data_IF_856979685383
#
_entry.id   IF_856979685383
#
_cell.length_a   1.000
_cell.length_b   1.000
_cell.length_c   1.000
_cell.angle_alpha   90.00
_cell.angle_beta   90.00
_cell.angle_gamma   90.00
#
_symmetry.space_group_name_H-M   'P 1'
#
loop_
_entity.id
_entity.type
_entity.pdbx_description
1 polymer ?
#
# COMPACT_ATOMS: atom_id res chain seq x y z
N UNK A 1 29.55 36.33 11.14
CA UNK A 1 30.08 35.44 12.53
C UNK A 1 29.37 34.41 13.62
N UNK A 2 28.19 33.66 13.67
CA UNK A 2 27.07 33.52 14.64
C UNK A 2 28.17 33.36 15.79
N UNK A 3 27.72 34.34 16.99
CA UNK A 3 28.30 34.14 18.11
C UNK A 3 28.64 32.71 18.95
N UNK A 4 29.27 32.67 20.10
CA UNK A 4 29.09 30.95 20.76
C UNK A 4 27.99 30.63 21.58
N UNK A 5 27.28 31.72 21.94
CA UNK A 5 25.99 31.68 22.48
C UNK A 5 24.93 30.59 21.53
N UNK A 6 24.83 31.27 20.21
CA UNK A 6 23.98 30.69 19.19
C UNK A 6 24.52 29.33 18.97
N UNK A 7 25.43 28.99 19.47
CA UNK A 7 26.34 27.90 18.16
C UNK A 7 25.96 26.41 19.83
N UNK A 8 25.83 26.84 21.35
CA UNK A 8 25.44 26.49 22.01
C UNK A 8 23.72 26.08 21.98
N UNK A 9 23.24 27.01 21.86
CA UNK A 9 21.48 26.58 21.63
C UNK A 9 21.28 26.07 20.60
N UNK A 10 21.79 25.82 19.77
CA UNK A 10 21.63 24.81 18.48
C UNK A 10 22.09 23.54 18.75
N UNK A 11 23.48 23.78 19.77
CA UNK A 11 23.98 22.05 19.85
C UNK A 11 23.09 21.48 21.36
N UNK A 12 22.33 22.02 22.04
CA UNK A 12 21.55 21.79 23.09
C UNK A 12 20.33 21.20 22.39
N UNK A 13 19.82 21.89 21.08
CA UNK A 13 17.89 21.57 20.77
C UNK A 13 18.30 20.23 19.96
N UNK A 14 19.71 19.56 19.43
CA UNK A 14 20.34 18.63 18.39
C UNK A 14 20.22 17.75 19.42
N UNK A 15 20.60 17.43 20.99
CA UNK A 15 20.32 16.90 22.11
C UNK A 15 19.39 16.01 22.60
N UNK A 16 18.34 17.20 22.82
CA UNK A 16 17.29 17.14 23.74
C UNK A 16 16.09 16.37 22.13
N UNK A 17 16.18 16.50 21.15
CA UNK A 17 15.54 16.08 20.28
C UNK A 17 15.63 14.57 19.45
N UNK A 18 16.84 13.68 20.06
CA UNK A 18 17.30 13.15 19.22
C UNK A 18 16.51 11.18 19.93
N UNK A 19 16.32 10.43 19.11
CA UNK A 19 15.90 9.26 19.69
C UNK A 19 16.95 8.62 20.62
N UNK A 20 16.19 7.90 21.83
CA UNK A 20 17.67 7.58 22.41
C UNK A 20 18.16 5.60 22.07
N UNK A 21 16.49 5.55 21.29
CA UNK A 21 17.06 4.05 20.67
C UNK A 21 16.35 3.79 19.61
N UNK A 22 16.12 2.68 18.57
CA UNK A 22 16.06 2.49 16.82
C UNK A 22 14.30 2.45 16.80
N UNK A 23 14.13 3.07 15.39
CA UNK A 23 12.53 3.22 15.39
C UNK A 23 11.95 1.47 15.55
N UNK A 24 10.67 1.53 16.29
CA UNK A 24 10.10 0.49 16.28
C UNK A 24 8.48 0.51 15.63
N UNK A 25 8.58 -0.25 15.27
CA UNK A 25 6.75 -0.31 14.62
C UNK A 25 6.21 -0.89 16.34
N UNK A 26 4.62 0.27 16.36
CA UNK A 26 4.29 0.12 17.87
C UNK A 26 2.65 -0.59 16.79
N UNK A 27 2.18 -0.39 16.07
CA UNK A 27 1.20 -0.80 15.73
C UNK A 27 1.31 -0.89 13.56
N UNK A 28 0.34 -2.03 13.41
CA UNK A 28 -0.15 -2.31 11.69
C UNK A 28 -1.63 -1.85 12.34
N UNK A 29 -2.59 -1.29 11.18
CA UNK A 29 -3.94 -2.05 11.25
C UNK A 29 -4.10 -1.92 9.58
N UNK A 30 -5.20 -2.55 9.05
CA UNK A 30 -5.60 -2.94 7.49
C UNK A 30 -7.09 -2.90 7.76
N UNK A 31 -7.34 -2.38 6.77
CA UNK A 31 -9.42 -2.86 6.37
C UNK A 31 -9.37 -2.82 4.91
N UNK A 32 -9.97 -4.22 4.55
CA UNK A 32 -10.56 -4.36 3.14
C UNK A 32 -11.88 -4.17 3.30
N UNK A 33 -12.55 -3.65 2.11
CA UNK A 33 -13.44 -2.99 1.31
C UNK A 33 -14.94 -4.92 1.87
N UNK A 34 -15.63 -4.62 2.23
CA UNK A 34 -16.48 -6.20 2.60
C UNK A 34 -17.58 -7.08 0.92
N UNK A 35 -17.14 -6.17 -0.34
CA UNK A 35 -17.05 -7.03 -1.30
C UNK A 35 -16.27 -7.86 -1.76
N UNK A 36 -15.87 -9.16 -1.87
CA UNK A 36 -15.25 -10.36 -2.15
C UNK A 36 -15.29 -10.69 -3.76
N UNK A 37 -14.77 -10.63 -5.13
CA UNK A 37 -15.07 -11.50 -5.90
C UNK A 37 -14.10 -12.50 -5.80
N UNK A 38 -14.21 -13.47 -5.96
CA UNK A 38 -13.14 -15.14 -5.84
C UNK A 38 -12.58 -14.80 -7.23
N UNK A 39 -10.97 -15.32 -7.49
CA UNK A 39 -10.12 -15.31 -8.05
C UNK A 39 -10.69 -16.01 -9.37
N UNK A 40 -11.05 -17.17 -9.67
CA UNK A 40 -11.99 -18.29 -10.67
C UNK A 40 -13.28 -18.03 -11.08
N UNK A 41 -13.91 -16.58 -10.05
CA UNK A 41 -15.25 -16.41 -10.31
C UNK A 41 -14.76 -14.88 -11.42
N UNK A 42 -13.60 -14.00 -11.33
CA UNK A 42 -13.33 -12.98 -11.31
C UNK A 42 -13.53 -12.69 -12.81
N UNK A 43 -13.22 -13.72 -13.70
CA UNK A 43 -13.31 -13.58 -15.14
C UNK A 43 -15.13 -13.36 -15.54
N UNK A 44 -15.45 -14.28 -15.41
CA UNK A 44 -17.10 -14.62 -15.38
C UNK A 44 -17.90 -13.70 -14.62
N UNK A 45 -17.27 -12.53 -13.57
CA UNK A 45 -17.80 -11.49 -12.69
C UNK A 45 -17.86 -10.22 -13.77
N UNK A 46 -16.80 -10.16 -14.55
CA UNK A 46 -16.39 -9.16 -15.24
C UNK A 46 -16.93 -9.18 -15.87
N UNK A 47 -17.16 -9.85 -17.44
CA UNK A 47 -17.39 -9.70 -18.66
C UNK A 47 -19.20 -9.81 -18.30
N UNK A 48 -19.11 -10.43 -18.03
CA UNK A 48 -20.93 -10.15 -17.42
C UNK A 48 -21.23 -8.57 -16.64
N UNK A 49 -20.89 -8.45 -15.66
CA UNK A 49 -20.89 -6.62 -15.73
C UNK A 49 -20.38 -5.81 -16.87
N UNK A 50 -19.64 -6.22 -17.75
CA UNK A 50 -19.28 -5.55 -18.85
C UNK A 50 -20.11 -5.29 -19.88
N UNK A 51 -20.64 -6.79 -20.13
CA UNK A 51 -21.92 -7.11 -21.10
C UNK A 51 -20.48 -7.68 -22.67
N UNK A 52 -19.37 -7.98 -22.11
CA UNK A 52 -18.51 -8.38 -22.79
C UNK A 52 -18.65 -9.96 -23.34
N UNK A 53 -19.47 -10.70 -22.70
CA UNK A 53 -19.65 -11.95 -22.68
C UNK A 53 -19.42 -12.97 -24.22
N UNK A 54 -19.24 -11.69 -25.29
CA UNK A 54 -19.11 -12.49 -26.77
C UNK A 54 -17.79 -12.40 -26.86
N UNK A 55 -17.17 -11.59 -25.84
CA UNK A 55 -15.57 -11.85 -26.13
C UNK A 55 -14.84 -13.29 -25.60
N UNK A 56 -15.06 -13.95 -26.40
CA UNK A 56 -14.97 -15.13 -25.71
C UNK A 56 -13.06 -15.91 -25.54
N UNK A 57 -12.72 -15.48 -26.75
CA UNK A 57 -11.29 -15.67 -26.58
C UNK A 57 -10.58 -14.86 -25.51
N UNK A 58 -10.64 -13.51 -25.30
CA UNK A 58 -10.27 -12.81 -24.39
C UNK A 58 -10.52 -13.46 -23.26
N UNK A 59 -11.74 -13.65 -22.90
CA UNK A 59 -12.46 -14.24 -21.63
C UNK A 59 -11.55 -15.49 -21.30
N UNK A 60 -10.78 -15.99 -22.21
CA UNK A 60 -10.29 -17.64 -22.19
C UNK A 60 -8.95 -17.19 -21.92
N UNK A 61 -8.20 -15.83 -22.71
CA UNK A 61 -7.03 -15.64 -22.01
C UNK A 61 -6.97 -15.26 -20.87
N UNK A 62 -7.77 -14.34 -20.35
CA UNK A 62 -8.27 -13.63 -18.90
C UNK A 62 -7.96 -15.20 -17.88
N UNK A 63 -9.08 -16.21 -17.68
CA UNK A 63 -9.33 -17.38 -17.27
C UNK A 63 -7.55 -17.80 -16.65
N UNK A 64 -6.75 -17.83 -18.45
CA UNK A 64 -5.32 -18.09 -18.27
C UNK A 64 -4.49 -17.77 -17.58
N UNK A 65 -4.22 -16.51 -17.39
CA UNK A 65 -3.25 -15.60 -16.37
C UNK A 65 -3.90 -15.99 -15.24
N UNK A 66 -5.33 -15.86 -14.44
CA UNK A 66 -5.38 -15.31 -13.51
C UNK A 66 -5.64 -16.78 -12.44
N UNK A 67 -6.24 -17.99 -13.11
CA UNK A 67 -6.65 -19.38 -12.92
C UNK A 67 -5.33 -20.53 -12.73
N UNK A 68 -4.35 -20.09 -13.66
CA UNK A 68 -3.45 -21.21 -13.92
C UNK A 68 -1.69 -20.27 -13.41
#
# INVERSE_FOLDING_TARGET
MPGAATTAVVGSRRGTQHAEGPATIIAIGTANPANIVPQDEFADYYFGLTKSEHLTELKDKMKRIYVN
#
